data_IF_569089282700
#
_entry.id   IF_569089282700
#
_cell.length_a   1.000
_cell.length_b   1.000
_cell.length_c   1.000
_cell.angle_alpha   90.00
_cell.angle_beta   90.00
_cell.angle_gamma   90.00
#
_symmetry.space_group_name_H-M   'P 1'
#
loop_
_entity.id
_entity.type
_entity.pdbx_description
1 polymer ?
#
# COMPACT_ATOMS: atom_id res chain seq x y z
N UNK A 1 4.23 -23.07 15.49
CA UNK A 1 3.09 -22.70 15.83
C UNK A 1 3.11 -21.48 15.98
N UNK A 2 2.37 -20.29 14.87
CA UNK A 2 2.06 -19.11 15.12
C UNK A 2 1.21 -18.77 16.11
N UNK A 3 0.10 -19.40 16.17
CA UNK A 3 -1.28 -19.37 16.77
C UNK A 3 -1.76 -18.57 17.78
N UNK A 4 -0.85 -18.79 18.97
CA UNK A 4 -0.63 -18.56 20.20
C UNK A 4 -0.61 -17.01 20.32
N UNK A 5 0.25 -16.55 19.29
CA UNK A 5 0.69 -14.90 19.10
C UNK A 5 -0.77 -13.86 19.15
N UNK A 6 -1.38 -14.59 18.48
CA UNK A 6 -2.84 -13.81 17.91
C UNK A 6 -3.75 -13.50 19.02
N UNK A 7 -3.59 -14.72 19.73
CA UNK A 7 -4.87 -14.85 20.71
C UNK A 7 -4.99 -14.22 22.19
N UNK A 8 -3.46 -13.43 22.45
CA UNK A 8 -3.24 -12.96 23.29
C UNK A 8 -3.30 -11.35 23.46
N UNK A 9 -3.63 -11.13 22.19
CA UNK A 9 -3.77 -9.79 21.74
C UNK A 9 -5.36 -8.82 21.40
N UNK A 10 -6.41 -8.83 22.23
CA UNK A 10 -7.56 -7.97 21.90
C UNK A 10 -6.87 -7.00 20.67
N UNK A 11 -7.70 -6.97 19.66
CA UNK A 11 -7.84 -5.89 18.65
C UNK A 11 -6.04 -5.35 18.01
N UNK A 12 -5.66 -6.35 17.58
CA UNK A 12 -4.36 -5.69 16.71
C UNK A 12 -4.85 -4.08 16.13
N UNK A 13 -4.11 -3.08 16.53
CA UNK A 13 -4.46 -1.86 16.09
C UNK A 13 -3.01 -1.99 14.16
N UNK A 14 -2.33 -2.96 14.17
CA UNK A 14 -1.26 -3.03 13.08
C UNK A 14 -1.56 -3.91 12.42
N UNK A 15 -1.31 -4.17 10.82
CA UNK A 15 -1.05 -5.16 10.14
C UNK A 15 0.54 -6.01 10.59
N UNK A 16 -0.14 -7.28 10.53
CA UNK A 16 1.09 -8.48 10.94
C UNK A 16 1.27 -8.79 9.40
N UNK A 17 2.86 -9.21 9.60
CA UNK A 17 3.44 -10.07 8.14
C UNK A 17 3.64 -11.33 9.08
N UNK A 18 2.56 -12.28 7.64
CA UNK A 18 2.70 -13.58 8.23
C UNK A 18 3.46 -13.85 6.54
N UNK A 19 4.42 -15.45 7.28
CA UNK A 19 4.56 -16.09 5.99
C UNK A 19 3.54 -17.10 5.44
N UNK A 20 2.92 -17.14 4.51
CA UNK A 20 2.16 -18.94 4.15
C UNK A 20 2.89 -19.89 3.54
N UNK A 21 2.90 -20.76 3.93
CA UNK A 21 3.76 -22.30 3.54
C UNK A 21 2.74 -22.19 2.55
N UNK A 22 2.56 -21.93 1.18
CA UNK A 22 2.46 -22.13 -0.46
C UNK A 22 3.10 -23.55 -0.83
N UNK A 23 2.64 -24.40 -1.72
CA UNK A 23 3.90 -24.55 -3.03
C UNK A 23 4.92 -23.71 -2.73
N UNK A 24 4.79 -22.59 -3.21
CA UNK A 24 5.61 -21.56 -3.68
C UNK A 24 6.34 -20.65 -2.41
N UNK A 25 7.28 -21.34 -1.90
CA UNK A 25 7.96 -20.74 -0.15
C UNK A 25 8.08 -19.46 0.35
N UNK A 26 7.98 -18.19 -0.95
CA UNK A 26 8.08 -16.88 -0.79
C UNK A 26 6.75 -16.18 -0.75
N UNK A 27 5.86 -16.85 -0.46
CA UNK A 27 4.13 -15.73 -0.39
C UNK A 27 4.47 -14.87 0.86
N UNK A 28 5.15 -13.65 0.89
CA UNK A 28 4.36 -12.79 2.18
C UNK A 28 3.21 -12.86 2.39
N UNK A 29 1.95 -12.70 3.46
CA UNK A 29 0.76 -12.17 3.73
C UNK A 29 0.66 -11.22 4.80
N UNK A 30 -0.15 -10.22 4.37
CA UNK A 30 -0.13 -8.67 5.51
C UNK A 30 -1.73 -9.11 6.03
N UNK A 31 -1.77 -9.57 7.20
CA UNK A 31 -3.57 -9.95 8.18
C UNK A 31 -3.47 -7.97 8.34
N UNK A 32 -4.69 -7.93 7.89
CA UNK A 32 -5.15 -6.60 8.33
C UNK A 32 -6.47 -6.80 8.83
N UNK A 33 -6.87 -6.36 9.78
CA UNK A 33 -8.00 -6.52 10.14
C UNK A 33 -9.69 -5.52 9.62
N UNK A 34 -10.77 -6.25 9.57
CA UNK A 34 -11.66 -5.76 8.36
C UNK A 34 -12.51 -4.69 9.52
N UNK A 35 -12.23 -3.59 10.08
CA UNK A 35 -13.17 -2.69 10.63
C UNK A 35 -12.43 -1.70 10.12
N UNK A 36 -13.40 -0.50 9.87
CA UNK A 36 -13.41 0.33 9.53
C UNK A 36 -12.58 1.42 9.94
N UNK A 37 -12.26 0.93 11.29
CA UNK A 37 -10.88 2.15 11.62
C UNK A 37 -9.70 1.68 11.25
N UNK A 38 -9.35 0.83 10.79
CA UNK A 38 -8.12 -0.09 10.95
C UNK A 38 -7.46 -0.15 9.35
N UNK A 39 -8.91 -0.15 8.21
CA UNK A 39 -8.53 0.27 7.00
C UNK A 39 -8.00 1.13 6.85
N UNK A 40 -7.73 2.19 7.59
CA UNK A 40 -7.33 3.45 7.49
C UNK A 40 -5.28 3.27 7.69
N UNK A 41 -5.44 1.78 8.37
CA UNK A 41 -3.46 1.37 7.94
C UNK A 41 -3.01 0.80 6.50
N UNK A 42 -4.12 0.26 5.96
CA UNK A 42 -3.82 -0.41 4.77
C UNK A 42 -3.05 0.57 3.82
N UNK A 43 -3.01 2.05 3.50
CA UNK A 43 -3.05 2.60 2.51
C UNK A 43 -1.52 3.25 3.31
N UNK A 44 -1.29 3.21 4.40
CA UNK A 44 0.33 3.97 4.50
C UNK A 44 1.20 2.79 4.85
N UNK A 45 0.67 1.24 4.71
CA UNK A 45 1.79 0.27 4.82
C UNK A 45 2.73 0.81 3.24
N UNK A 46 1.87 0.67 2.41
CA UNK A 46 2.85 1.31 0.95
C UNK A 46 3.59 -0.21 0.48
N UNK A 47 2.91 -0.98 0.45
CA UNK A 47 3.14 -2.47 0.23
C UNK A 47 2.08 -2.63 -1.19
N UNK A 48 3.07 -2.67 -2.68
CA UNK A 48 2.58 -3.20 -3.31
C UNK A 48 1.89 -4.67 -3.04
N UNK A 49 0.36 -4.74 -2.93
CA UNK A 49 0.04 -6.25 -2.89
C UNK A 49 -0.47 -6.36 -4.53
N UNK A 50 0.60 -7.74 -4.49
CA UNK A 50 -0.23 -8.40 -5.59
C UNK A 50 -1.52 -9.42 -5.79
N UNK A 51 -1.95 -9.23 -4.67
CA UNK A 51 -3.83 -9.94 -4.30
C UNK A 51 -3.50 -9.49 -3.14
N UNK A 52 -5.18 -9.45 -3.35
CA UNK A 52 -6.29 -9.41 -1.99
C UNK A 52 -6.96 -10.55 -1.96
N UNK A 53 -6.96 -10.71 -0.35
CA UNK A 53 -7.73 -11.74 -0.47
C UNK A 53 -9.05 -11.14 0.77
N UNK A 54 -10.16 -10.75 -0.06
CA UNK A 54 -11.36 -10.36 0.80
C UNK A 54 -12.15 -11.65 1.54
N UNK A 55 -12.08 -11.39 3.08
CA UNK A 55 -12.99 -12.33 3.90
C UNK A 55 -14.51 -11.38 4.07
N UNK A 56 -15.05 -12.15 3.72
CA UNK A 56 -16.78 -11.48 4.89
C UNK A 56 -17.65 -12.83 5.18
N UNK A 57 -18.02 -12.57 5.78
CA UNK A 57 -19.45 -14.04 6.70
C UNK A 57 -20.37 -13.69 5.62
N UNK A 58 -21.03 -14.41 5.44
CA UNK A 58 -22.09 -15.08 4.31
C UNK A 58 -22.93 -14.37 4.71
N UNK A 59 -23.12 -15.06 6.36
CA UNK A 59 -24.61 -14.76 7.67
C UNK A 59 -25.35 -13.55 7.26
N UNK A 60 -24.32 -12.45 7.18
CA UNK A 60 -24.56 -10.90 7.30
C UNK A 60 -24.76 -10.28 5.89
N UNK A 61 -24.51 -10.88 4.45
CA UNK A 61 -24.61 -10.42 3.25
C UNK A 61 -23.45 -9.44 3.19
N UNK A 62 -23.43 -8.89 1.93
CA UNK A 62 -22.39 -8.06 1.49
C UNK A 62 -22.58 -6.83 2.02
N UNK A 63 -21.97 -6.49 3.21
CA UNK A 63 -21.87 -5.35 4.09
C UNK A 63 -21.52 -4.21 3.52
N UNK A 64 -22.00 -2.75 4.24
CA UNK A 64 -21.07 -1.29 3.77
C UNK A 64 -19.20 -1.61 3.75
N UNK A 65 -18.65 -2.76 4.51
CA UNK A 65 -17.46 -2.69 4.53
C UNK A 65 -16.91 -3.30 3.46
N UNK A 66 -17.36 -4.55 2.72
CA UNK A 66 -17.27 -5.25 1.48
C UNK A 66 -16.78 -4.35 0.47
N UNK A 67 -18.22 -3.23 0.31
CA UNK A 67 -18.00 -2.06 -0.91
C UNK A 67 -16.57 -1.31 -0.43
N UNK A 68 -16.54 -1.20 0.70
CA UNK A 68 -15.20 -0.23 1.05
C UNK A 68 -14.33 -0.87 0.84
N UNK A 69 -13.72 -2.18 1.23
CA UNK A 69 -12.46 -3.00 1.18
C UNK A 69 -12.08 -2.98 -0.50
N UNK A 70 -13.58 -3.37 -0.92
CA UNK A 70 -13.19 -3.18 -2.64
C UNK A 70 -12.78 -2.11 -3.07
N UNK A 71 -13.06 -1.19 -2.71
CA UNK A 71 -12.97 0.18 -3.49
C UNK A 71 -11.38 0.50 -2.72
N UNK A 72 -10.90 0.19 -1.37
CA UNK A 72 -9.95 0.46 -0.96
C UNK A 72 -8.83 -0.23 -2.04
N UNK A 73 -8.90 -1.66 -2.31
CA UNK A 73 -8.23 -2.62 -3.21
C UNK A 73 -7.83 -1.88 -4.65
N UNK A 74 -9.08 -1.86 -5.33
CA UNK A 74 -8.94 -0.58 -6.34
C UNK A 74 -7.74 0.61 -6.38
N UNK A 75 -8.34 1.23 -5.08
CA UNK A 75 -7.43 2.31 -4.90
C UNK A 75 -5.84 2.49 -4.48
N UNK A 76 -5.89 1.10 -4.17
CA UNK A 76 -4.10 0.78 -3.51
C UNK A 76 -3.83 0.40 -5.05
N UNK A 77 -4.29 0.15 -6.39
CA UNK A 77 -3.76 -0.49 -6.83
C UNK A 77 -3.82 -1.78 -7.13
N UNK A 78 -4.00 -3.01 -6.14
CA UNK A 78 -4.27 -4.44 -6.26
C UNK A 78 -5.24 -4.77 -7.39
N UNK A 79 -4.21 -5.89 -8.36
CA UNK A 79 -4.94 -6.18 -9.34
C UNK A 79 -5.99 -7.14 -9.52
N UNK A 80 -5.75 -8.22 -8.70
CA UNK A 80 -6.31 -9.37 -8.21
C UNK A 80 -6.99 -9.59 -6.93
N UNK A 81 -8.40 -10.25 -6.75
CA UNK A 81 -9.13 -10.04 -5.88
C UNK A 81 -9.38 -11.61 -5.63
N UNK A 82 -9.47 -12.54 -4.67
CA UNK A 82 -10.12 -13.71 -4.23
C UNK A 82 -10.70 -13.48 -3.12
N UNK A 83 -11.74 -13.84 -3.68
CA UNK A 83 -13.49 -13.57 -1.77
C UNK A 83 -13.03 -15.11 -1.14
N UNK A 84 -13.02 -15.31 -0.18
CA UNK A 84 -13.59 -16.29 0.76
C UNK A 84 -14.76 -15.50 1.42
N UNK A 85 -15.68 -16.79 1.13
CA UNK A 85 -17.20 -16.39 2.30
C UNK A 85 -16.91 -17.71 3.13
N UNK A 86 -17.12 -16.87 4.56
CA UNK A 86 -16.61 -17.46 5.52
C UNK A 86 -17.88 -17.95 6.26
N UNK A 87 -18.32 -18.52 7.46
CA UNK A 87 -19.29 -18.99 8.20
C UNK A 87 -20.53 -19.28 7.68
N UNK A 88 -20.35 -20.03 6.54
CA UNK A 88 -20.76 -20.97 5.85
C UNK A 88 -21.43 -22.04 6.63
N UNK A 89 -20.74 -22.85 7.39
CA UNK A 89 -21.52 -23.46 8.20
C UNK A 89 -22.75 -23.02 9.27
N UNK A 90 -22.63 -21.76 9.19
CA UNK A 90 -24.22 -20.71 9.81
C UNK A 90 -24.96 -20.77 8.87
N UNK A 91 -25.37 -21.31 7.75
CA UNK A 91 -26.34 -21.21 6.58
C UNK A 91 -26.41 -22.23 5.61
N UNK A 92 -28.17 -22.34 5.99
CA UNK A 92 -28.40 -23.78 5.88
C UNK A 92 -29.06 -23.55 4.50
N UNK A 93 -29.21 -22.60 3.93
CA UNK A 93 -30.19 -21.94 2.54
C UNK A 93 -29.25 -21.63 1.47
N UNK A 94 -28.43 -22.66 0.86
CA UNK A 94 -27.79 -22.71 -0.72
C UNK A 94 -28.43 -21.71 -1.86
N UNK A 95 -29.80 -21.29 -1.66
CA UNK A 95 -30.23 -20.34 -2.36
C UNK A 95 -29.60 -18.93 -2.20
N UNK A 96 -29.52 -18.76 -0.62
CA UNK A 96 -29.14 -17.26 -0.31
C UNK A 96 -27.44 -17.48 -0.92
N UNK A 97 -27.06 -18.65 -0.51
CA UNK A 97 -25.19 -18.50 -0.60
C UNK A 97 -25.26 -18.14 -2.45
N UNK A 98 -25.90 -18.74 -2.86
CA UNK A 98 -25.57 -17.91 -4.15
C UNK A 98 -26.20 -16.74 -4.64
N UNK A 99 -27.26 -16.39 -3.97
CA UNK A 99 -27.77 -15.06 -4.07
C UNK A 99 -26.17 -13.81 -3.57
N UNK A 100 -25.79 -14.39 -2.30
CA UNK A 100 -24.71 -13.42 -1.87
C UNK A 100 -23.51 -13.25 -3.29
N UNK A 101 -23.35 -14.68 -3.43
CA UNK A 101 -22.29 -14.67 -4.48
C UNK A 101 -22.38 -13.38 -5.63
N UNK A 102 -23.60 -13.62 -6.34
CA UNK A 102 -24.48 -13.06 -7.41
C UNK A 102 -23.90 -11.83 -6.90
N UNK A 103 -24.52 -11.06 -5.71
CA UNK A 103 -24.22 -9.43 -5.67
C UNK A 103 -23.06 -9.19 -5.40
N UNK A 104 -21.41 -9.97 -4.33
CA UNK A 104 -20.52 -9.76 -5.02
C UNK A 104 -19.93 -9.84 -6.10
N UNK A 105 -20.10 -10.71 -6.91
CA UNK A 105 -19.90 -10.69 -8.28
C UNK A 105 -19.95 -9.19 -9.00
N UNK A 106 -21.40 -8.81 -8.80
CA UNK A 106 -21.94 -7.13 -9.46
C UNK A 106 -21.34 -6.33 -8.71
N UNK A 107 -20.93 -6.41 -7.38
CA UNK A 107 -20.37 -5.58 -6.71
C UNK A 107 -19.06 -5.64 -7.48
N UNK A 108 -17.86 -6.49 -7.87
CA UNK A 108 -16.68 -6.69 -8.52
C UNK A 108 -16.36 -5.77 -9.72
N UNK A 109 -17.35 -6.45 -10.76
CA UNK A 109 -17.91 -5.77 -11.46
C UNK A 109 -18.01 -4.07 -11.84
N UNK A 110 -18.87 -3.82 -10.76
CA UNK A 110 -19.23 -2.43 -10.64
C UNK A 110 -17.28 -0.91 -10.28
N UNK A 111 -16.62 -2.01 -9.51
CA UNK A 111 -15.18 -1.44 -8.90
C UNK A 111 -14.47 -2.06 -10.26
N UNK A 112 -14.59 -2.55 -11.52
CA UNK A 112 -13.57 -2.78 -12.73
C UNK A 112 -12.97 -4.08 -12.06
N UNK A 113 -13.31 -5.07 -11.16
CA UNK A 113 -12.76 -6.38 -11.25
C UNK A 113 -13.67 -7.12 -11.98
N UNK A 114 -13.16 -7.94 -12.08
CA UNK A 114 -13.53 -9.15 -13.10
C UNK A 114 -14.44 -10.00 -12.43
N UNK A 115 -15.55 -9.71 -12.25
CA UNK A 115 -16.57 -10.75 -10.99
C UNK A 115 -16.71 -11.78 -11.64
N UNK A 116 -17.43 -12.70 -12.98
CA UNK A 116 -17.50 -13.36 -13.42
C UNK A 116 -16.47 -14.46 -13.41
N UNK A 117 -14.72 -13.94 -13.30
CA UNK A 117 -13.37 -14.69 -13.59
C UNK A 117 -12.70 -14.97 -11.91
N UNK A 118 -13.63 -14.38 -11.37
CA UNK A 118 -12.84 -13.71 -9.21
C UNK A 118 -13.07 -14.99 -8.98
N UNK A 119 -12.34 -15.94 -8.27
CA UNK A 119 -12.28 -16.73 -7.71
C UNK A 119 -13.54 -16.27 -6.43
N UNK A 120 -14.27 -17.20 -6.14
CA UNK A 120 -15.41 -17.11 -4.81
C UNK A 120 -15.38 -18.51 -4.10
N UNK A 121 -14.83 -18.46 -3.35
CA UNK A 121 -14.94 -20.17 -2.15
C UNK A 121 -15.91 -19.74 -0.97
N UNK A 122 -16.45 -20.64 -0.90
CA UNK A 122 -17.45 -21.27 -0.05
C UNK A 122 -16.83 -22.03 1.17
N UNK A 123 -16.55 -21.56 2.69
CA UNK A 123 -16.03 -22.73 3.74
C UNK A 123 -16.11 -21.66 5.34
N UNK A 124 -16.15 -22.38 6.07
CA UNK A 124 -15.91 -22.26 7.46
C UNK A 124 -14.41 -22.32 8.24
N UNK A 125 -13.79 -21.20 8.51
CA UNK A 125 -12.54 -21.18 9.20
C UNK A 125 -12.73 -21.96 10.39
N UNK A 126 -13.66 -21.98 11.06
CA UNK A 126 -13.65 -22.87 12.35
C UNK A 126 -14.19 -23.58 11.81
N UNK A 127 -14.21 -24.36 11.66
CA UNK A 127 -14.79 -26.04 10.49
C UNK A 127 -13.20 -26.62 10.85
N UNK A 128 -12.59 -26.05 9.41
CA UNK A 128 -11.13 -26.34 9.17
C UNK A 128 -10.07 -25.98 10.49
N UNK A 129 -10.29 -25.16 11.49
CA UNK A 129 -9.59 -25.13 12.74
C UNK A 129 -9.77 -26.55 13.68
N UNK A 130 -10.65 -26.83 13.79
CA UNK A 130 -11.53 -28.05 14.28
C UNK A 130 -11.23 -28.83 13.64
N UNK A 131 -10.70 -29.15 12.36
CA UNK A 131 -9.97 -30.64 11.76
C UNK A 131 -11.06 -31.04 10.62
N UNK A 132 -11.97 -30.42 10.38
CA UNK A 132 -13.21 -30.87 9.50
C UNK A 132 -12.37 -30.75 8.11
N UNK A 133 -12.21 -32.41 7.58
CA UNK A 133 -11.85 -32.39 6.40
C UNK A 133 -12.79 -32.03 5.25
N UNK A 134 -14.38 -32.02 5.30
CA UNK A 134 -14.79 -31.65 4.62
C UNK A 134 -14.38 -30.38 3.72
N UNK A 135 -15.66 -30.13 2.92
CA UNK A 135 -15.85 -28.97 1.75
C UNK A 135 -15.53 -27.78 2.28
N UNK A 136 -16.52 -27.74 3.38
CA UNK A 136 -16.47 -26.31 4.38
C UNK A 136 -15.44 -26.36 5.16
N UNK A 137 -14.81 -27.28 5.60
CA UNK A 137 -13.62 -26.71 6.60
C UNK A 137 -12.43 -26.97 5.47
N UNK A 138 -11.52 -27.69 5.38
CA UNK A 138 -10.35 -28.24 5.05
C UNK A 138 -10.17 -27.59 3.71
N UNK A 139 -10.96 -28.37 2.97
CA UNK A 139 -11.85 -28.91 0.93
C UNK A 139 -11.48 -26.78 1.07
N UNK A 140 -12.13 -26.00 1.81
CA UNK A 140 -12.55 -24.91 1.90
C UNK A 140 -10.83 -24.01 1.31
N UNK A 141 -10.28 -24.44 2.64
CA UNK A 141 -8.83 -23.59 2.22
C UNK A 141 -8.06 -24.70 1.78
N UNK A 142 -7.67 -25.45 1.44
CA UNK A 142 -7.36 -25.77 0.22
C UNK A 142 -7.63 -26.07 -1.42
N UNK A 143 -8.67 -25.22 -1.67
CA UNK A 143 -9.11 -24.66 -2.87
C UNK A 143 -8.71 -22.94 -2.37
N UNK A 144 -8.78 -22.16 -1.53
CA UNK A 144 -8.23 -20.83 -1.41
C UNK A 144 -6.83 -20.52 -1.87
N UNK A 145 -5.63 -22.02 -1.57
CA UNK A 145 -4.51 -22.01 -1.55
C UNK A 145 -4.17 -22.94 -3.51
N UNK A 146 -5.00 -23.23 -4.09
CA UNK A 146 -5.20 -23.90 -5.05
C UNK A 146 -5.73 -22.22 -5.89
N UNK A 147 -6.74 -21.93 -5.64
CA UNK A 147 -7.11 -20.56 -6.65
C UNK A 147 -5.74 -19.26 -6.35
N UNK A 148 -4.94 -19.10 -5.18
CA UNK A 148 -3.82 -18.48 -5.40
C UNK A 148 -3.24 -19.23 -6.19
N UNK A 149 -2.58 -20.07 -6.69
CA UNK A 149 -1.75 -20.53 -7.31
C UNK A 149 -2.12 -20.94 -8.95
N UNK A 150 -2.90 -20.70 -8.89
CA UNK A 150 -3.47 -21.11 -10.38
C UNK A 150 -4.57 -19.82 -11.05
N UNK A 151 -5.24 -18.84 -10.08
CA UNK A 151 -5.60 -17.49 -10.41
C UNK A 151 -4.69 -16.50 -10.63
N UNK A 152 -3.32 -16.21 -9.71
CA UNK A 152 -2.76 -15.24 -9.97
C UNK A 152 -1.46 -15.67 -11.03
N UNK A 153 -1.30 -14.42 -11.82
CA UNK A 153 -0.18 -15.22 -12.62
C UNK A 153 0.97 -14.21 -11.86
N UNK A 154 2.35 -15.08 -12.05
CA UNK A 154 3.42 -14.80 -11.14
C UNK A 154 3.52 -13.03 -11.73
N UNK A 155 4.19 -12.46 -10.01
CA UNK A 155 3.93 -10.92 -10.64
C UNK A 155 5.16 -10.31 -11.62
N UNK A 156 5.22 -9.72 -12.60
CA UNK A 156 6.14 -9.23 -13.25
C UNK A 156 6.97 -8.49 -11.96
N UNK A 157 8.25 -8.47 -11.94
CA UNK A 157 9.16 -8.25 -11.12
C UNK A 157 9.55 -6.91 -11.68
N UNK A 158 9.83 -5.80 -11.24
CA UNK A 158 10.66 -4.48 -12.21
C UNK A 158 12.12 -4.82 -11.76
N UNK A 159 12.69 -5.49 -12.35
CA UNK A 159 14.09 -6.40 -11.88
C UNK A 159 15.34 -4.98 -12.45
N UNK A 160 14.68 -4.58 -13.94
CA UNK A 160 15.74 -4.06 -14.48
C UNK A 160 16.04 -2.84 -14.24
N UNK A 161 15.18 -1.97 -13.19
CA UNK A 161 14.94 -0.75 -12.84
C UNK A 161 16.26 0.06 -12.68
N UNK A 162 16.30 0.77 -11.94
CA UNK A 162 17.11 1.31 -11.26
C UNK A 162 16.21 1.26 -9.80
N UNK A 163 17.25 0.58 -8.38
CA UNK A 163 16.79 0.22 -7.48
C UNK A 163 16.00 1.16 -6.36
N UNK A 164 15.21 0.85 -6.28
CA UNK A 164 14.49 1.74 -5.15
C UNK A 164 13.56 0.77 -3.90
N UNK A 165 13.77 1.21 -2.83
CA UNK A 165 13.00 0.78 -2.00
C UNK A 165 12.45 2.05 -1.11
N UNK A 166 10.84 1.84 -0.57
CA UNK A 166 10.48 2.78 0.38
C UNK A 166 10.87 2.27 1.87
N UNK A 167 10.90 3.19 2.50
CA UNK A 167 11.53 2.79 4.05
C UNK A 167 10.35 2.87 4.78
N UNK A 168 10.03 1.55 5.51
CA UNK A 168 9.20 1.09 6.10
C UNK A 168 9.47 1.09 7.68
N UNK A 169 10.63 0.86 8.21
CA UNK A 169 11.10 0.58 9.46
C UNK A 169 12.38 0.88 9.57
N UNK A 170 12.87 1.30 10.32
CA UNK A 170 14.57 1.91 11.05
C UNK A 170 14.42 0.98 12.35
N UNK A 171 15.92 0.14 12.67
CA UNK A 171 16.17 -0.33 13.30
C UNK A 171 17.91 -0.39 13.67
N UNK A 172 18.29 -0.03 14.98
CA UNK A 172 19.54 0.21 15.54
C UNK A 172 19.92 -1.37 15.98
N UNK A 173 20.94 -2.19 15.64
CA UNK A 173 21.47 -3.19 16.23
C UNK A 173 23.32 -3.41 16.45
N UNK A 174 23.01 -3.68 17.94
CA UNK A 174 24.30 -3.81 18.15
C UNK A 174 24.95 -4.38 18.04
N UNK A 175 26.22 -3.53 17.58
CA UNK A 175 27.26 -4.01 16.44
C UNK A 175 27.19 -4.48 14.86
N UNK A 176 26.26 -3.75 14.78
CA UNK A 176 25.73 -4.12 13.36
C UNK A 176 25.94 -2.32 12.44
N UNK A 177 24.80 -1.05 13.24
CA UNK A 177 24.44 -0.33 12.64
C UNK A 177 23.09 -0.25 12.28
N UNK A 178 22.39 0.30 11.78
CA UNK A 178 21.52 0.84 11.69
C UNK A 178 20.63 0.17 9.90
N UNK A 179 19.47 -0.65 10.22
CA UNK A 179 19.09 -1.71 9.44
C UNK A 179 17.85 -1.19 9.01
N UNK A 180 17.25 -0.28 7.83
CA UNK A 180 16.32 0.02 7.37
C UNK A 180 15.72 -0.76 6.87
N UNK A 181 14.21 -1.68 6.74
CA UNK A 181 13.59 -2.60 6.40
C UNK A 181 12.56 -1.83 5.34
N UNK A 182 11.96 -2.47 4.48
CA UNK A 182 11.01 -2.14 3.32
C UNK A 182 10.66 -3.33 2.20
N UNK A 183 9.98 -3.24 1.19
CA UNK A 183 9.76 -3.85 0.51
C UNK A 183 10.82 -2.86 -1.09
N UNK A 184 11.56 -3.53 -1.76
CA UNK A 184 12.02 -3.62 -3.11
C UNK A 184 11.05 -3.36 -3.92
N UNK A 185 10.78 -1.87 -4.40
CA UNK A 185 9.63 -1.95 -5.41
C UNK A 185 10.24 -1.63 -6.47
N UNK A 186 11.81 -1.71 -7.25
CA UNK A 186 12.00 -1.90 -8.37
C UNK A 186 13.29 -2.21 -8.43
N UNK A 187 14.17 -2.60 -9.30
CA UNK A 187 15.61 -3.13 -9.15
C UNK A 187 16.19 -3.88 -8.44
N UNK A 188 17.65 -3.92 -8.75
CA UNK A 188 18.17 -4.85 -7.26
C UNK A 188 19.28 -4.15 -7.26
N UNK A 189 19.34 -4.58 -5.30
CA UNK A 189 20.28 -3.79 -4.62
C UNK A 189 21.50 -4.77 -4.25
N UNK A 190 22.83 -5.04 -4.67
CA UNK A 190 23.62 -5.42 -3.94
C UNK A 190 25.01 -5.25 -2.69
N UNK A 191 25.13 -6.23 -1.86
CA UNK A 191 26.19 -5.61 -0.67
C UNK A 191 27.25 -4.67 -1.43
N UNK A 192 27.69 -3.78 -0.76
CA UNK A 192 28.47 -2.78 -1.44
C UNK A 192 28.28 -1.69 -2.33
N UNK A 193 27.12 -1.93 -2.73
CA UNK A 193 26.15 -0.75 -3.32
C UNK A 193 26.29 0.48 -2.49
N UNK A 194 26.42 1.45 -3.30
CA UNK A 194 26.47 2.82 -2.96
C UNK A 194 24.75 3.28 -3.61
N UNK A 195 24.33 3.88 -2.36
CA UNK A 195 22.82 4.53 -2.16
C UNK A 195 22.60 5.75 -1.51
N UNK A 196 21.65 6.65 -2.15
CA UNK A 196 20.58 7.84 -1.52
C UNK A 196 19.77 7.30 -0.68
N UNK A 197 19.37 8.24 0.52
CA UNK A 197 18.63 8.29 1.03
C UNK A 197 17.84 9.25 0.88
N UNK A 198 16.62 9.23 0.10
CA UNK A 198 15.83 10.27 -0.30
C UNK A 198 14.33 11.11 0.31
N UNK A 199 14.03 12.29 -0.03
CA UNK A 199 12.97 12.26 1.03
C UNK A 199 13.05 12.99 2.08
N UNK A 200 12.02 14.22 2.25
CA UNK A 200 11.49 14.50 4.02
C UNK A 200 13.24 15.39 4.40
N UNK A 201 14.45 15.00 4.42
CA UNK A 201 15.26 15.50 4.94
C UNK A 201 16.40 15.67 3.88
N UNK A 202 17.58 16.83 3.40
CA UNK A 202 18.30 17.00 2.26
C UNK A 202 19.49 14.91 1.78
N UNK A 203 18.70 14.61 0.97
CA UNK A 203 19.78 13.60 0.47
C UNK A 203 21.01 13.23 0.98
N UNK A 204 21.32 12.32 0.99
CA UNK A 204 22.02 11.80 1.85
C UNK A 204 22.80 10.51 1.10
N UNK A 205 24.11 10.06 1.04
CA UNK A 205 24.53 9.22 0.42
C UNK A 205 24.85 8.37 1.51
N UNK A 206 24.63 6.65 0.89
CA UNK A 206 25.52 5.75 2.25
C UNK A 206 25.59 4.57 1.18
N UNK A 207 25.72 3.68 1.87
CA UNK A 207 26.75 2.20 1.07
C UNK A 207 25.99 1.22 2.01
N UNK A 208 25.48 0.37 1.36
CA UNK A 208 24.97 -1.25 1.36
C UNK A 208 25.81 -1.96 1.85
N UNK A 209 25.62 -2.34 3.18
CA UNK A 209 26.91 -3.55 3.99
C UNK A 209 26.53 -4.76 4.16
N UNK A 210 25.27 -4.63 4.35
CA UNK A 210 24.14 -6.05 3.85
C UNK A 210 22.55 -6.10 3.65
N UNK A 211 22.42 -7.18 3.00
CA UNK A 211 20.88 -7.67 2.78
C UNK A 211 21.01 -8.56 3.51
N UNK A 212 19.51 -8.87 4.36
CA UNK A 212 19.10 -9.82 5.18
C UNK A 212 17.88 -9.55 5.22
N UNK A 213 17.25 -11.12 4.58
CA UNK A 213 15.74 -11.66 4.46
C UNK A 213 15.74 -12.78 5.52
N UNK A 214 14.08 -13.28 5.99
CA UNK A 214 13.92 -13.86 7.32
C UNK A 214 14.62 -14.32 7.99
N UNK A 215 15.66 -13.62 8.06
CA UNK A 215 16.90 -13.63 9.36
C UNK A 215 17.75 -14.03 8.50
N UNK A 216 18.25 -14.36 7.46
CA UNK A 216 19.17 -15.09 6.66
C UNK A 216 19.59 -14.08 5.92
N UNK A 217 21.57 -13.99 6.01
CA UNK A 217 21.48 -12.99 4.91
C UNK A 217 22.12 -13.27 3.30
N UNK A 218 21.94 -12.30 2.61
CA UNK A 218 21.69 -12.31 1.14
C UNK A 218 22.78 -11.64 0.62
N UNK A 219 23.59 -11.71 -0.75
CA UNK A 219 24.12 -11.22 -1.58
C UNK A 219 23.43 -10.07 -2.34
N UNK A 220 21.96 -10.07 -2.52
CA UNK A 220 21.58 -8.93 -2.87
C UNK A 220 19.84 -9.24 -2.35
N UNK A 221 19.12 -8.14 -2.97
CA UNK A 221 17.83 -8.14 -2.76
C UNK A 221 17.14 -7.44 -4.09
N UNK A 222 16.06 -8.03 -4.45
CA UNK A 222 15.45 -7.94 -5.72
C UNK A 222 14.10 -7.30 -5.74
N UNK A 223 13.57 -6.81 -6.90
CA UNK A 223 12.45 -6.26 -6.54
C UNK A 223 10.62 -7.12 -6.46
N UNK A 224 9.75 -6.63 -5.60
CA UNK A 224 9.19 -7.74 -4.85
C UNK A 224 9.59 -7.99 -3.82
N UNK A 225 11.12 -8.22 -3.02
CA UNK A 225 11.57 -8.67 -1.90
C UNK A 225 11.39 -8.10 -0.90
N UNK A 226 10.59 -8.26 0.42
CA UNK A 226 11.10 -7.75 1.80
C UNK A 226 12.35 -8.26 2.44
N UNK A 227 12.91 -7.07 2.31
CA UNK A 227 14.53 -6.92 3.02
C UNK A 227 15.02 -6.11 4.07
N UNK A 228 15.91 -6.47 4.84
CA UNK A 228 16.67 -5.60 5.36
C UNK A 228 17.80 -5.24 5.33
N UNK A 229 18.38 -3.48 5.11
CA UNK A 229 19.25 -3.25 4.78
C UNK A 229 20.09 -2.80 5.38
N UNK A 230 21.50 -2.94 5.82
CA UNK A 230 22.26 -1.95 6.97
C UNK A 230 23.21 -1.13 6.04
N UNK A 231 23.39 0.14 6.50
CA UNK A 231 23.62 1.10 5.93
C UNK A 231 25.36 1.51 6.89
N UNK A 232 26.12 1.86 6.32
CA UNK A 232 27.03 2.15 6.63
C UNK A 232 27.12 3.64 7.03
N UNK A 233 27.92 3.69 8.34
CA UNK A 233 27.80 4.84 9.19
C UNK A 233 26.34 5.79 9.11
N UNK A 234 25.57 5.15 8.97
CA UNK A 234 24.19 6.21 9.07
C UNK A 234 23.92 5.94 10.43
N UNK A 235 23.39 6.87 11.51
CA UNK A 235 22.51 6.91 12.29
C UNK A 235 20.91 6.63 12.27
N UNK A 236 20.32 6.28 13.64
CA UNK A 236 18.98 5.73 13.34
C UNK A 236 18.11 6.74 13.23
N UNK A 237 18.14 8.18 13.96
CA UNK A 237 17.70 9.27 13.45
C UNK A 237 17.80 9.61 12.17
N UNK A 238 18.92 9.71 11.32
CA UNK A 238 18.79 10.12 10.14
C UNK A 238 18.47 9.74 9.27
N UNK A 239 17.88 8.47 9.45
CA UNK A 239 16.54 7.81 8.61
C UNK A 239 15.49 7.78 9.10
N UNK A 240 14.32 8.24 8.40
CA UNK A 240 13.01 7.36 9.27
C UNK A 240 11.79 7.13 7.92
N UNK A 241 10.90 6.72 8.52
CA UNK A 241 9.46 5.99 7.57
C UNK A 241 9.38 7.52 6.26
N UNK A 242 8.96 6.85 5.47
CA UNK A 242 8.31 7.98 4.18
C UNK A 242 9.43 8.06 3.31
N UNK A 243 11.47 8.12 3.59
CA UNK A 243 12.63 8.27 2.73
C UNK A 243 12.28 7.10 2.10
N UNK A 244 12.65 6.90 1.04
CA UNK A 244 13.23 6.11 -0.27
C UNK A 244 14.94 5.93 -0.01
N UNK A 245 14.83 4.07 -0.19
CA UNK A 245 16.54 3.88 -0.66
C UNK A 245 16.67 3.94 -2.26
N UNK A 246 17.45 4.07 -2.92
CA UNK A 246 17.63 4.65 -4.20
C UNK A 246 18.99 4.36 -4.60
N UNK A 247 19.18 3.89 -5.99
CA UNK A 247 20.54 4.31 -6.61
C UNK A 247 20.67 5.36 -6.76
N UNK A 248 22.09 5.98 -6.82
CA UNK A 248 22.15 7.59 -6.69
C UNK A 248 21.77 8.36 -7.82
N UNK A 249 21.07 9.90 -8.14
CA UNK A 249 20.68 10.06 -9.09
C UNK A 249 19.38 9.75 -9.57
N UNK A 250 19.01 8.32 -9.20
CA UNK A 250 17.47 7.81 -10.03
C UNK A 250 16.50 8.43 -9.28
N UNK A 251 16.05 8.97 -8.56
CA UNK A 251 14.99 9.87 -7.84
C UNK A 251 15.61 10.87 -6.77
N UNK A 252 14.97 12.04 -6.82
CA UNK A 252 14.82 13.06 -6.46
C UNK A 252 13.38 13.57 -5.68
N UNK A 253 14.04 14.16 -4.61
CA UNK A 253 12.73 15.02 -3.48
C UNK A 253 12.07 16.19 -4.40
N UNK A 254 10.88 16.19 -4.38
CA UNK A 254 9.96 17.62 -4.91
C UNK A 254 8.92 17.94 -3.77
N UNK A 255 8.98 18.90 -4.06
CA UNK A 255 7.52 19.73 -3.39
C UNK A 255 6.21 19.96 -4.13
N UNK A 256 6.54 20.31 -5.48
CA UNK A 256 5.52 21.05 -6.57
C UNK A 256 5.09 19.98 -7.42
N UNK A 257 3.94 19.33 -7.49
CA UNK A 257 4.16 18.82 -8.97
C UNK A 257 2.46 19.32 -9.29
N UNK A 258 2.14 18.58 -10.57
CA UNK A 258 0.42 18.23 -10.78
C UNK A 258 0.33 17.29 -11.13
N UNK A 259 -0.37 16.86 -10.77
CA UNK A 259 -1.76 15.80 -10.56
C UNK A 259 -3.22 15.38 -11.25
N UNK A 260 -3.36 14.55 -11.57
CA UNK A 260 -4.62 14.03 -11.98
C UNK A 260 -5.48 13.35 -10.67
N UNK A 261 -6.87 13.64 -9.70
CA UNK A 261 -6.87 12.93 -8.93
C UNK A 261 -8.81 12.90 -9.44
N UNK A 262 -9.46 11.73 -8.63
CA UNK A 262 -10.23 11.45 -8.23
C UNK A 262 -11.21 11.47 -6.94
N UNK A 263 -11.77 12.38 -7.16
CA UNK A 263 -12.72 12.55 -6.17
C UNK A 263 -13.74 11.48 -5.43
N UNK A 264 -13.68 10.62 -4.40
CA UNK A 264 -14.42 10.04 -4.01
C UNK A 264 -15.71 11.02 -3.71
N UNK A 265 -16.87 9.90 -4.15
CA UNK A 265 -18.28 10.17 -4.08
C UNK A 265 -18.98 10.12 -2.52
N UNK A 266 -20.12 10.57 -1.98
CA UNK A 266 -20.49 10.42 -0.70
C UNK A 266 -20.43 9.11 -0.51
N UNK A 267 -21.48 8.12 -1.70
CA UNK A 267 -21.59 6.57 -1.97
C UNK A 267 -20.20 5.81 -1.77
N UNK A 268 -18.83 6.31 -2.11
CA UNK A 268 -18.01 5.63 -1.65
C UNK A 268 -16.88 6.00 -0.26
N UNK A 269 -18.02 6.31 0.31
CA UNK A 269 -17.29 7.19 1.94
C UNK A 269 -16.38 8.38 1.46
N UNK A 270 -16.56 8.97 0.48
CA UNK A 270 -15.86 10.10 0.24
C UNK A 270 -16.11 11.36 1.12
N UNK A 271 -16.12 12.56 0.80
CA UNK A 271 -16.81 14.04 1.18
C UNK A 271 -18.07 14.42 0.81
N UNK A 272 -18.75 14.82 1.75
CA UNK A 272 -20.01 15.27 1.44
C UNK A 272 -20.65 16.52 0.55
N UNK A 273 -19.24 17.73 0.59
CA UNK A 273 -19.49 18.45 0.42
C UNK A 273 -18.32 19.06 -0.64
N UNK A 274 -17.90 20.12 -1.55
CA UNK A 274 -16.60 20.38 -1.99
C UNK A 274 -15.77 20.66 -1.62
N UNK A 275 -14.53 20.85 -2.21
CA UNK A 275 -13.52 22.00 -1.73
C UNK A 275 -12.97 22.75 -2.40
N UNK A 276 -12.66 23.71 -2.05
CA UNK A 276 -12.20 24.91 -2.99
C UNK A 276 -10.56 25.03 -2.92
N UNK A 277 -10.09 26.13 -3.53
CA UNK A 277 -8.95 26.49 -3.82
C UNK A 277 -8.21 26.39 -1.94
N UNK A 278 -6.94 26.25 -1.63
CA UNK A 278 -6.28 26.46 -1.15
C UNK A 278 -6.66 24.99 0.48
N UNK A 279 -7.49 23.88 -0.51
CA UNK A 279 -7.57 22.76 0.74
C UNK A 279 -6.31 22.29 1.08
N UNK A 280 -6.20 21.54 2.09
CA UNK A 280 -5.35 21.75 2.94
C UNK A 280 -5.25 19.82 3.61
N UNK A 281 -5.10 18.87 2.53
CA UNK A 281 -5.70 17.63 3.12
C UNK A 281 -3.94 16.91 3.54
N UNK A 282 -3.86 15.73 3.76
CA UNK A 282 -3.06 14.71 4.18
C UNK A 282 -3.01 13.85 2.38
N UNK A 283 -1.71 14.03 2.09
CA UNK A 283 -1.57 13.35 1.01
C UNK A 283 -0.54 11.91 1.07
N UNK A 284 -0.63 10.56 0.90
CA UNK A 284 -0.11 9.24 1.42
C UNK A 284 0.78 8.77 0.37
N UNK A 285 2.03 9.34 0.53
CA UNK A 285 2.76 8.68 -1.09
C UNK A 285 3.53 7.52 -0.30
N UNK A 286 3.50 5.87 -0.77
CA UNK A 286 4.09 5.25 -0.77
C UNK A 286 3.87 4.98 0.78
N UNK A 287 5.03 4.95 2.05
CA UNK A 287 5.08 4.75 3.67
C UNK A 287 4.82 5.70 4.47
N UNK A 288 4.33 6.98 3.93
CA UNK A 288 4.23 8.39 4.27
C UNK A 288 3.15 9.06 4.16
N UNK A 289 2.75 10.22 5.29
CA UNK A 289 1.31 11.26 4.70
C UNK A 289 2.11 12.50 5.09
N UNK A 290 2.07 13.32 4.07
CA UNK A 290 2.59 14.69 3.99
C UNK A 290 1.32 15.99 4.04
N UNK A 291 1.60 17.11 4.47
CA UNK A 291 0.09 18.11 4.58
C UNK A 291 0.52 18.06 2.96
N UNK A 292 -0.08 18.70 2.56
CA UNK A 292 -0.02 19.73 1.04
C UNK A 292 -0.96 20.79 0.88
N UNK A 293 -1.38 21.91 0.08
CA UNK A 293 -1.84 22.64 -0.33
C UNK A 293 -2.36 22.07 -2.14
N UNK A 294 -4.19 22.24 -1.79
CA UNK A 294 -4.24 22.38 -3.23
C UNK A 294 -4.59 23.33 -3.85
N UNK A 295 -4.01 23.53 -4.88
CA UNK A 295 -4.22 24.88 -6.09
C UNK A 295 -4.80 24.20 -7.13
N UNK A 296 -5.92 24.64 -7.63
CA UNK A 296 -6.97 24.80 -8.69
C UNK A 296 -6.80 25.42 -9.85
N UNK A 297 -7.25 25.04 -10.94
CA UNK A 297 -6.72 26.09 -11.93
C UNK A 297 -7.88 27.17 -12.52
N UNK A 298 -7.61 28.35 -13.07
CA UNK A 298 -8.00 29.60 -12.75
C UNK A 298 -9.64 29.57 -13.17
N UNK A 299 -10.15 28.93 -13.76
CA UNK A 299 -11.20 28.70 -14.34
C UNK A 299 -12.34 28.01 -13.46
N UNK A 300 -11.43 27.03 -12.15
CA UNK A 300 -12.48 26.45 -11.68
C UNK A 300 -12.11 26.78 -9.90
N UNK A 301 -13.79 27.05 -9.33
CA UNK A 301 -13.75 27.81 -8.32
C UNK A 301 -13.99 26.48 -7.23
N UNK A 302 -14.34 25.26 -7.60
CA UNK A 302 -14.50 24.44 -6.76
C UNK A 302 -14.47 22.89 -7.27
N UNK A 303 -14.24 21.72 -6.75
CA UNK A 303 -14.20 19.99 -6.96
C UNK A 303 -15.12 19.10 -6.06
N UNK A 304 -16.54 19.09 -6.97
CA UNK A 304 -17.18 18.16 -6.52
C UNK A 304 -16.82 16.96 -6.08
N UNK A 305 -17.53 16.15 -5.32
CA UNK A 305 -17.09 14.62 -5.45
C UNK A 305 -17.95 13.99 -6.37
N UNK A 306 -17.15 13.20 -6.70
CA UNK A 306 -17.15 12.39 -7.65
C UNK A 306 -16.47 12.94 -8.95
N UNK A 307 -15.84 13.94 -8.91
CA UNK A 307 -14.91 14.67 -9.92
C UNK A 307 -13.99 14.40 -10.15
N UNK A 308 -13.42 13.80 -11.36
CA UNK A 308 -12.14 14.01 -12.19
C UNK A 308 -11.31 15.11 -12.51
N UNK A 309 -10.60 15.62 -11.63
CA UNK A 309 -9.65 17.08 -11.53
C UNK A 309 -8.10 17.36 -12.10
N UNK A 310 -7.56 17.63 -12.59
CA UNK A 310 -6.18 18.24 -12.77
C UNK A 310 -5.76 19.37 -11.81
N UNK A 311 -4.73 18.75 -11.06
CA UNK A 311 -4.47 20.14 -9.60
C UNK A 311 -3.33 20.42 -9.61
N UNK A 312 -2.53 21.53 -9.23
CA UNK A 312 -1.31 21.38 -8.54
C UNK A 312 -0.99 21.64 -6.77
N UNK A 313 -0.03 20.74 -6.75
CA UNK A 313 0.51 20.69 -5.25
C UNK A 313 1.38 21.15 -4.55
N UNK A 314 1.39 21.53 -3.52
CA UNK A 314 2.37 22.13 -2.69
C UNK A 314 2.50 21.33 -1.41
N UNK A 315 3.41 20.44 -1.21
CA UNK A 315 3.64 20.01 0.26
C UNK A 315 4.61 20.64 0.60
N UNK A 316 4.46 20.18 2.19
CA UNK A 316 5.44 20.98 3.33
C UNK A 316 6.68 20.56 3.46
N UNK A 317 6.73 19.23 2.94
CA UNK A 317 7.97 18.71 3.02
C UNK A 317 8.35 17.94 1.67
N UNK A 318 9.67 17.83 1.54
CA UNK A 318 10.20 17.17 -0.25
C UNK A 318 9.58 15.60 0.02
N UNK A 319 9.18 15.46 -1.07
CA UNK A 319 8.82 13.57 -0.92
C UNK A 319 9.88 13.09 -2.10
N UNK A 320 10.03 11.73 -1.90
CA UNK A 320 10.92 11.40 -3.67
C UNK A 320 9.66 11.02 -4.24
N UNK A 321 9.83 11.25 -5.33
CA UNK A 321 8.48 11.44 -6.69
C UNK A 321 9.54 10.91 -7.89
N UNK A 322 8.51 10.51 -8.59
CA UNK A 322 9.03 10.85 -10.10
C UNK A 322 7.18 10.77 -10.84
N UNK A 323 7.11 10.91 -11.96
CA UNK A 323 5.54 10.72 -12.98
C UNK A 323 5.36 9.36 -12.63
N UNK A 324 4.43 9.52 -13.16
CA UNK A 324 2.50 8.11 -12.65
C UNK A 324 3.13 7.42 -11.20
N UNK A 325 4.00 8.14 -10.33
CA UNK A 325 3.58 7.88 -8.75
C UNK A 325 2.13 8.15 -8.11
N UNK A 326 1.55 6.66 -7.97
CA UNK A 326 0.12 6.86 -7.55
C UNK A 326 0.03 7.17 -5.98
N UNK A 327 -0.91 8.13 -5.33
CA UNK A 327 -0.95 9.19 -4.32
C UNK A 327 -2.32 8.68 -4.02
N UNK A 328 -2.97 8.56 -2.41
CA UNK A 328 -4.23 9.02 -2.15
C UNK A 328 -4.37 10.56 -0.98
N UNK A 329 -5.31 11.11 -0.93
CA UNK A 329 -5.70 12.47 -0.39
C UNK A 329 -6.59 11.86 0.95
N UNK A 330 -6.27 12.14 2.17
CA UNK A 330 -7.11 11.77 3.24
C UNK A 330 -7.45 12.85 4.07
N UNK A 331 -8.58 13.37 4.52
CA UNK A 331 -8.75 14.32 5.84
C UNK A 331 -9.96 13.66 6.77
N UNK A 332 -9.21 14.02 8.38
CA UNK A 332 -9.80 13.40 9.04
C UNK A 332 -9.71 11.96 9.34
N UNK A 333 -8.41 11.53 8.59
CA UNK A 333 -8.68 9.95 8.23
C UNK A 333 -9.23 9.28 7.59
N UNK A 334 -9.95 9.87 7.04
CA UNK A 334 -10.74 9.38 5.95
C UNK A 334 -10.29 9.31 4.35
N UNK A 335 -10.30 8.31 3.64
CA UNK A 335 -10.26 8.75 2.16
C UNK A 335 -10.81 9.35 1.19
N UNK A 336 -10.27 10.41 0.61
CA UNK A 336 -10.97 11.41 0.07
C UNK A 336 -10.85 12.01 -1.74
N UNK A 337 -9.64 11.49 -1.65
CA UNK A 337 -9.00 11.25 -3.07
C UNK A 337 -8.07 10.33 -3.35
N UNK A 338 -8.73 9.99 -4.72
CA UNK A 338 -7.35 8.85 -5.22
C UNK A 338 -6.19 10.11 -6.36
N UNK A 339 -5.13 9.77 -6.56
CA UNK A 339 -4.30 10.67 -7.39
C UNK A 339 -3.10 10.07 -8.36
N UNK A 340 -2.47 10.53 -9.46
CA UNK A 340 -1.37 9.72 -9.87
C UNK A 340 -0.82 11.32 -10.19
N UNK A 341 0.59 11.16 -10.00
CA UNK A 341 1.40 12.24 -9.95
C UNK A 341 1.66 12.33 -11.99
N UNK A 342 1.21 14.12 -12.48
CA UNK A 342 1.20 13.74 -13.67
C UNK A 342 2.22 14.29 -14.44
N UNK A 343 2.72 15.87 -13.83
CA UNK A 343 4.04 16.14 -14.25
C UNK A 343 5.31 16.62 -12.93
N UNK A 344 6.07 17.18 -12.92
CA UNK A 344 7.00 17.00 -11.39
C UNK A 344 7.67 18.64 -12.88
N UNK A 345 7.11 20.09 -11.97
CA UNK A 345 7.91 20.97 -12.45
C UNK A 345 9.52 20.79 -12.61
N UNK A 346 10.44 20.88 -13.63
CA UNK A 346 11.90 20.67 -13.14
C UNK A 346 12.48 22.04 -12.30
N UNK A 347 12.83 21.68 -11.54
CA UNK A 347 12.92 23.32 -10.65
C UNK A 347 13.73 23.64 -11.42
N UNK A 348 13.66 24.69 -11.84
CA UNK A 348 14.11 25.89 -11.94
C UNK A 348 14.52 26.46 -10.49
N UNK A 349 15.91 26.79 -11.15
CA UNK A 349 17.14 27.18 -9.74
C UNK A 349 16.32 28.23 -8.79
N UNK A 350 16.70 28.07 -7.50
CA UNK A 350 15.96 28.86 -6.78
C UNK A 350 16.75 30.21 -7.38
N UNK A 351 15.85 31.40 -7.07
CA UNK A 351 16.53 32.30 -7.53
C UNK A 351 17.17 32.91 -6.50
N UNK A 352 18.70 33.41 -7.12
CA UNK A 352 19.55 33.23 -6.24
C UNK A 352 19.42 34.81 -4.86
N UNK A 353 19.69 34.14 -3.73
CA UNK A 353 19.16 35.03 -2.43
C UNK A 353 19.65 36.64 -2.72
N UNK A 354 18.94 37.19 -2.50
CA UNK A 354 19.13 38.96 -2.46
C UNK A 354 20.30 39.33 -2.23
N UNK A 355 20.95 39.76 -3.19
CA UNK A 355 22.24 40.59 -3.21
C UNK A 355 22.15 41.62 -1.50
N UNK A 356 23.27 41.02 -0.91
CA UNK A 356 23.64 42.01 0.15
C UNK A 356 23.47 43.28 0.31
N UNK A 357 22.45 44.19 0.56
CA UNK A 357 22.79 45.53 0.58
C UNK A 357 24.32 45.86 0.75
N UNK A 358 23.99 46.99 -0.31
CA UNK A 358 25.86 47.82 -0.44
C UNK A 358 26.29 48.84 0.78
N UNK A 359 27.69 48.26 0.88
CA UNK A 359 28.48 48.98 2.78
C UNK A 359 27.77 50.77 2.75
N UNK A 360 27.83 50.85 3.80
CA UNK A 360 27.47 52.41 4.17
C UNK A 360 28.77 53.18 3.74
#
# INVERSE_FOLDING_TARGET
>A
RPHAAVRARGHPATATLVGLPTSDPDEPSVDSPGHADSVKHIVPCGARLDVAILVFSDADGPMPHTRELILLARHVGVPYIIVYMNKCDMVDDAELLELVEMEVRELLDKYEFPGDATPIIHGSAKLALEGDKGELGEGSIMKLADALDTYIPQPERAIDGAFLMPVEDVFSISGRGTVVTGRVERGVIKVGEEIEIVGITPTQKTTCTGVEMFRKLLDQGQAGDNVGILLRGTKREEVQRGQVLCKPGSVKPHTHFTAEIYVLSKEEGGRHTPFFNNYRPQFYFRTTDVTGAVELAKDKEMVMPGDNVSITVKLIHPIAMEAALRFAIRDGGRPVCAGVVATIPQSGALPPPPAPPPPP
#
